data_IF_935255997804
#
_entry.id   IF_935255997804
#
_cell.length_a   1.000
_cell.length_b   1.000
_cell.length_c   1.000
_cell.angle_alpha   90.00
_cell.angle_beta   90.00
_cell.angle_gamma   90.00
#
_symmetry.space_group_name_H-M   'P 1'
#
loop_
_entity.id
_entity.type
_entity.pdbx_description
1 polymer ?
#
# COMPACT_ATOMS: atom_id res chain seq x y z
N UNK A 1 -33.65 -47.28 16.17
CA UNK A 1 -32.72 -46.37 15.57
C UNK A 1 -33.27 -44.68 15.92
N UNK A 2 -32.14 -44.51 16.70
CA UNK A 2 -32.11 -43.19 17.20
C UNK A 2 -31.74 -42.22 16.86
N UNK A 3 -32.99 -41.08 16.21
CA UNK A 3 -31.99 -39.81 16.01
C UNK A 3 -32.60 -38.69 16.88
N UNK A 4 -31.86 -38.24 17.97
CA UNK A 4 -31.08 -36.89 18.01
C UNK A 4 -31.36 -35.90 17.46
N UNK A 5 -31.42 -34.82 17.41
CA UNK A 5 -30.93 -33.28 18.16
C UNK A 5 -31.90 -32.26 18.17
N UNK A 6 -32.14 -32.03 19.83
CA UNK A 6 -32.19 -30.51 20.02
C UNK A 6 -32.21 -29.38 19.27
N UNK A 7 -33.45 -28.69 19.01
CA UNK A 7 -33.36 -27.35 18.73
C UNK A 7 -32.48 -26.59 20.13
N UNK A 8 -31.73 -26.02 19.96
CA UNK A 8 -31.20 -24.41 20.28
C UNK A 8 -31.76 -23.55 19.93
N UNK A 9 -32.10 -22.37 20.51
CA UNK A 9 -33.00 -21.18 20.10
C UNK A 9 -31.21 -20.63 19.51
N UNK A 10 -31.20 -19.98 18.39
CA UNK A 10 -30.37 -19.24 17.89
C UNK A 10 -30.20 -18.16 19.32
N UNK A 11 -29.12 -17.75 19.60
CA UNK A 11 -28.47 -16.88 20.80
C UNK A 11 -28.74 -15.58 19.85
N UNK A 12 -29.70 -14.32 20.83
CA UNK A 12 -30.20 -13.17 20.52
C UNK A 12 -28.64 -12.79 20.82
N UNK A 13 -28.10 -11.95 19.03
CA UNK A 13 -27.29 -11.21 19.21
C UNK A 13 -28.27 -9.86 20.04
N UNK A 14 -26.79 -10.56 21.22
CA UNK A 14 -26.93 -9.10 22.42
C UNK A 14 -26.79 -7.50 21.41
N UNK A 15 -26.80 -6.63 21.08
CA UNK A 15 -26.48 -5.69 20.99
C UNK A 15 -25.47 -5.18 21.73
N UNK A 16 -23.91 -5.58 22.03
CA UNK A 16 -23.00 -4.92 23.38
C UNK A 16 -22.65 -3.72 23.00
N UNK A 17 -23.70 -2.96 24.04
CA UNK A 17 -23.45 -1.85 24.54
C UNK A 17 -22.15 -1.48 24.44
N UNK A 18 -21.77 -0.73 23.69
CA UNK A 18 -20.20 -0.47 23.09
C UNK A 18 -19.69 -0.13 24.64
N UNK A 19 -19.40 -0.91 25.40
CA UNK A 19 -18.40 -0.16 26.42
C UNK A 19 -16.69 -0.07 26.05
N UNK A 20 -16.70 0.90 26.42
CA UNK A 20 -15.23 1.62 25.73
C UNK A 20 -15.51 3.10 25.97
N UNK A 21 -14.22 3.36 25.96
CA UNK A 21 -13.44 5.32 26.23
C UNK A 21 -14.75 5.97 24.73
N UNK A 22 -14.89 6.90 24.64
CA UNK A 22 -15.00 7.42 23.59
C UNK A 22 -14.83 8.80 24.04
N UNK A 23 -13.61 8.61 23.06
CA UNK A 23 -13.35 10.08 22.63
C UNK A 23 -13.72 11.29 22.09
N UNK A 24 -13.99 12.39 23.02
CA UNK A 24 -14.26 13.39 22.24
C UNK A 24 -13.11 14.63 21.75
N UNK A 25 -12.62 14.72 20.85
CA UNK A 25 -11.11 15.16 19.97
C UNK A 25 -11.39 16.58 19.82
N UNK A 26 -10.56 17.08 20.86
CA UNK A 26 -10.45 18.70 20.66
C UNK A 26 -9.10 18.81 19.43
N UNK A 27 -9.46 19.82 18.90
CA UNK A 27 -7.80 20.39 18.01
C UNK A 27 -6.64 21.21 18.64
N UNK A 28 -5.78 20.58 19.12
CA UNK A 28 -4.61 21.63 20.34
C UNK A 28 -3.98 22.55 18.39
N UNK A 29 -4.26 23.72 18.75
CA UNK A 29 -3.19 24.15 17.56
C UNK A 29 -1.86 24.70 18.21
N UNK A 30 -1.69 24.26 19.44
CA UNK A 30 -0.69 25.10 19.98
C UNK A 30 0.11 24.35 21.36
N UNK A 31 1.32 23.96 21.60
CA UNK A 31 1.68 23.48 22.94
C UNK A 31 1.20 22.03 23.11
N UNK A 32 0.94 21.29 21.91
CA UNK A 32 1.34 19.70 22.04
C UNK A 32 2.33 19.01 21.60
N UNK A 33 2.76 17.93 22.09
CA UNK A 33 3.74 17.11 21.46
C UNK A 33 3.19 15.73 21.08
N UNK A 34 3.63 15.30 19.59
CA UNK A 34 2.99 14.17 19.02
C UNK A 34 4.05 13.31 19.73
N UNK A 35 3.19 12.42 20.29
CA UNK A 35 3.68 11.05 20.79
C UNK A 35 3.65 10.02 19.70
N UNK A 36 4.87 9.07 19.34
CA UNK A 36 4.50 7.84 18.92
C UNK A 36 3.69 6.91 19.53
N UNK A 37 3.00 5.69 18.94
CA UNK A 37 2.17 4.69 19.30
C UNK A 37 3.62 3.92 19.86
N UNK A 38 4.02 3.79 19.45
CA UNK A 38 5.65 2.96 19.61
C UNK A 38 6.32 2.84 21.12
N UNK A 39 6.20 4.48 21.38
CA UNK A 39 6.34 4.97 22.65
C UNK A 39 4.94 4.69 23.96
N UNK A 40 4.06 5.08 23.86
CA UNK A 40 2.48 4.99 24.04
C UNK A 40 2.28 3.74 24.36
N UNK A 41 2.50 2.24 23.59
CA UNK A 41 2.13 1.55 23.67
C UNK A 41 3.61 0.03 23.87
N UNK A 42 4.14 0.87 24.64
CA UNK A 42 5.20 -0.15 24.24
C UNK A 42 4.67 -1.47 25.64
N UNK A 43 5.12 -2.59 25.05
CA UNK A 43 4.83 -3.98 26.07
C UNK A 43 6.06 -3.61 27.58
N UNK A 44 6.99 -3.69 26.74
CA UNK A 44 8.38 -3.23 28.25
C UNK A 44 8.77 -2.27 28.82
N UNK A 45 8.16 -1.23 28.84
CA UNK A 45 8.18 0.02 29.24
C UNK A 45 6.95 0.48 30.81
N UNK A 46 7.70 1.05 31.53
CA UNK A 46 6.65 1.05 32.65
C UNK A 46 6.07 2.58 32.32
N UNK A 47 4.76 2.53 33.06
CA UNK A 47 3.98 3.70 32.51
C UNK A 47 4.76 5.06 33.23
N UNK A 48 5.68 5.10 33.97
CA UNK A 48 6.59 6.12 34.93
C UNK A 48 7.43 6.27 33.69
N UNK A 49 8.08 5.24 32.78
CA UNK A 49 8.88 5.97 31.56
C UNK A 49 8.35 6.16 30.65
N UNK A 50 7.34 5.72 30.16
CA UNK A 50 6.23 6.31 29.38
C UNK A 50 5.65 8.06 29.37
N UNK A 51 5.29 8.21 30.48
CA UNK A 51 5.41 9.88 31.02
C UNK A 51 6.21 10.37 31.20
N UNK A 52 7.51 10.05 31.58
CA UNK A 52 8.71 10.91 31.25
C UNK A 52 9.10 11.23 30.12
N UNK A 53 9.69 10.17 28.92
CA UNK A 53 9.35 10.25 27.64
C UNK A 53 8.55 11.52 27.24
N UNK A 54 7.37 11.35 27.25
CA UNK A 54 6.01 12.05 26.87
C UNK A 54 6.58 13.70 27.33
N UNK A 55 7.33 13.76 29.00
CA UNK A 55 7.83 14.65 29.37
C UNK A 55 8.98 15.78 28.86
N UNK A 56 9.91 14.50 28.67
CA UNK A 56 11.33 15.04 28.09
C UNK A 56 10.98 15.40 26.61
N UNK A 57 10.04 14.87 25.87
CA UNK A 57 9.59 15.28 24.44
C UNK A 57 8.84 16.83 24.43
N UNK A 58 8.15 16.97 25.69
CA UNK A 58 7.71 18.41 25.58
C UNK A 58 8.61 19.62 25.96
N UNK A 59 9.50 18.96 26.12
CA UNK A 59 10.54 20.13 27.02
C UNK A 59 11.49 20.92 25.71
N UNK A 60 11.79 21.90 25.30
CA UNK A 60 12.90 22.69 24.31
C UNK A 60 14.07 21.89 24.61
N UNK A 61 15.21 22.14 23.59
CA UNK A 61 16.07 21.27 23.28
C UNK A 61 17.05 22.35 24.12
N UNK A 62 17.72 21.82 25.25
CA UNK A 62 19.46 21.79 25.37
C UNK A 62 18.82 21.67 27.10
N UNK A 63 17.31 21.37 27.35
CA UNK A 63 17.14 21.30 29.20
C UNK A 63 17.93 20.03 29.16
N UNK A 64 18.09 20.80 30.95
CA UNK A 64 19.12 19.87 31.67
C UNK A 64 17.83 18.71 32.10
N UNK A 65 18.05 17.66 32.45
CA UNK A 65 17.39 16.01 32.89
C UNK A 65 17.87 15.51 33.97
N UNK A 66 17.92 15.94 35.25
CA UNK A 66 18.28 15.61 36.04
C UNK A 66 17.17 14.31 36.87
N UNK A 67 17.67 13.51 37.66
CA UNK A 67 17.63 12.66 38.49
C UNK A 67 16.32 13.66 39.97
N UNK A 68 17.17 14.36 40.20
CA UNK A 68 16.87 15.24 41.16
C UNK A 68 15.70 16.22 41.02
N UNK A 69 15.98 16.75 39.68
CA UNK A 69 15.00 17.53 39.04
C UNK A 69 13.50 17.16 38.40
N UNK A 70 14.02 16.07 38.46
CA UNK A 70 12.43 15.20 37.60
C UNK A 70 11.45 15.16 39.12
N UNK A 71 12.59 14.60 40.16
CA UNK A 71 11.79 14.14 41.13
C UNK A 71 11.13 15.20 42.15
N UNK A 72 11.98 16.63 41.83
CA UNK A 72 10.81 17.82 42.02
C UNK A 72 9.69 18.35 41.44
N UNK A 73 9.33 17.43 40.41
CA UNK A 73 8.45 17.89 39.56
C UNK A 73 7.34 17.03 39.75
N UNK A 74 7.33 15.60 39.25
CA UNK A 74 6.75 14.82 39.76
C UNK A 74 6.63 13.98 41.18
N UNK A 75 5.12 13.21 41.28
CA UNK A 75 5.17 12.92 42.51
C UNK A 75 5.76 11.39 42.74
N UNK A 76 6.64 11.05 42.17
CA UNK A 76 7.50 9.79 42.02
C UNK A 76 9.12 10.16 42.54
N UNK A 77 9.22 8.54 43.21
CA UNK A 77 10.41 8.41 44.25
C UNK A 77 11.82 8.94 43.28
N UNK A 78 13.10 8.86 43.88
CA UNK A 78 13.90 9.67 42.95
C UNK A 78 14.21 8.15 42.63
N UNK A 79 14.49 6.95 43.15
CA UNK A 79 14.34 5.75 42.66
C UNK A 79 13.67 5.07 41.46
N UNK A 80 12.42 5.52 41.26
CA UNK A 80 11.81 5.04 40.52
C UNK A 80 12.01 5.72 39.22
N UNK A 81 12.56 6.96 39.12
CA UNK A 81 12.79 7.83 37.89
C UNK A 81 14.05 7.06 37.73
N UNK A 82 15.36 7.39 38.20
CA UNK A 82 16.23 6.82 38.31
C UNK A 82 16.14 5.09 37.37
N UNK A 83 14.88 4.39 37.78
CA UNK A 83 14.84 2.93 36.87
C UNK A 83 14.03 3.30 35.68
N UNK A 84 13.01 4.35 35.42
CA UNK A 84 12.35 4.74 34.32
C UNK A 84 13.72 5.21 33.51
N UNK A 85 14.28 5.71 33.80
CA UNK A 85 15.63 6.35 32.81
C UNK A 85 16.34 5.35 32.31
N UNK A 86 16.51 4.47 33.50
CA UNK A 86 17.33 3.26 32.53
C UNK A 86 16.47 1.94 31.67
N UNK A 87 15.60 1.86 31.99
CA UNK A 87 14.20 1.51 30.70
C UNK A 87 14.56 1.98 29.25
N UNK A 88 14.17 3.56 29.50
CA UNK A 88 14.35 4.28 28.34
C UNK A 88 15.86 4.07 27.98
N UNK A 89 16.65 4.09 28.43
CA UNK A 89 18.50 4.24 27.97
C UNK A 89 17.94 2.18 27.24
N UNK A 90 17.60 1.34 27.96
CA UNK A 90 17.79 0.09 27.94
C UNK A 90 16.98 -0.24 26.30
N UNK A 91 15.53 0.51 25.87
CA UNK A 91 15.30 0.24 24.74
C UNK A 91 15.37 1.23 23.64
N UNK A 92 16.46 1.87 23.73
CA UNK A 92 17.28 2.91 22.81
C UNK A 92 16.85 4.48 22.30
N UNK A 93 15.47 5.01 23.48
CA UNK A 93 14.72 6.04 23.67
C UNK A 93 16.05 7.00 24.28
N UNK A 94 16.97 6.95 25.06
CA UNK A 94 17.77 8.17 25.86
C UNK A 94 19.04 7.22 25.65
N UNK A 95 20.21 8.00 25.50
CA UNK A 95 21.23 7.70 25.25
C UNK A 95 22.43 8.91 25.58
N UNK A 96 23.16 8.26 27.13
CA UNK A 96 23.90 9.12 27.93
C UNK A 96 25.72 8.79 27.23
N UNK A 97 25.80 9.64 26.49
CA UNK A 97 27.79 9.62 25.89
C UNK A 97 28.19 11.14 27.19
N UNK A 98 29.52 10.23 27.40
CA UNK A 98 30.26 11.47 28.63
C UNK A 98 31.42 11.96 27.42
N UNK A 99 31.13 13.13 26.81
CA UNK A 99 32.24 13.93 26.01
C UNK A 99 32.99 15.16 26.46
N UNK A 100 34.07 14.56 26.63
CA UNK A 100 35.53 15.86 26.70
C UNK A 100 34.90 16.70 25.90
N UNK A 101 34.66 17.76 26.53
CA UNK A 101 34.87 19.37 26.05
C UNK A 101 36.23 19.57 25.77
N UNK A 102 36.18 20.71 24.47
CA UNK A 102 37.55 21.25 24.06
C UNK A 102 38.27 21.36 25.09
N UNK A 103 37.74 22.03 26.53
CA UNK A 103 38.28 22.99 27.49
C UNK A 103 38.70 21.81 28.52
N UNK A 104 38.77 20.37 28.23
CA UNK A 104 39.28 19.66 28.99
C UNK A 104 38.26 19.27 30.47
N UNK A 105 37.07 19.97 30.21
CA UNK A 105 35.57 19.51 31.31
C UNK A 105 34.80 17.98 30.39
N UNK A 106 34.28 17.58 31.40
CA UNK A 106 33.86 15.86 31.18
C UNK A 106 32.32 16.13 31.44
N UNK A 107 31.41 16.04 30.05
CA UNK A 107 30.17 16.86 30.46
C UNK A 107 29.05 15.64 29.61
N UNK A 108 28.34 15.36 30.28
CA UNK A 108 27.11 14.21 30.23
C UNK A 108 26.61 15.15 28.98
N UNK A 109 26.45 14.33 27.97
CA UNK A 109 25.07 14.49 26.90
C UNK A 109 24.13 13.28 26.95
N UNK A 110 23.35 13.52 27.02
CA UNK A 110 21.81 12.90 27.17
C UNK A 110 21.14 13.51 25.34
N UNK A 111 21.08 12.67 25.08
CA UNK A 111 20.25 12.43 23.65
C UNK A 111 19.32 11.24 23.78
N UNK A 112 17.88 11.97 23.72
CA UNK A 112 16.82 11.39 23.34
C UNK A 112 16.05 11.28 22.07
N UNK A 113 15.82 10.17 21.67
CA UNK A 113 15.37 9.34 20.28
C UNK A 113 13.59 9.86 20.44
N UNK A 114 13.38 10.00 19.15
CA UNK A 114 11.72 10.13 18.76
C UNK A 114 11.50 8.80 18.79
N UNK A 115 12.43 8.08 17.71
CA UNK A 115 12.49 6.78 17.27
C UNK A 115 13.56 5.86 17.71
N UNK A 116 13.34 4.61 18.91
CA UNK A 116 14.67 3.87 19.23
C UNK A 116 15.76 2.94 18.12
N UNK A 117 15.08 3.00 17.45
CA UNK A 117 16.04 2.27 16.40
C UNK A 117 17.21 3.36 15.58
N UNK A 118 16.86 4.73 16.03
CA UNK A 118 17.80 5.58 15.29
C UNK A 118 18.92 5.53 16.42
N UNK A 119 18.23 5.52 18.05
CA UNK A 119 19.10 5.72 19.32
C UNK A 119 20.15 4.40 19.68
N UNK A 120 19.84 3.23 19.12
CA UNK A 120 19.97 2.06 18.80
C UNK A 120 21.44 1.82 17.64
N UNK A 121 20.77 2.49 16.66
CA UNK A 121 21.93 2.65 15.82
C UNK A 121 23.11 3.50 16.02
N UNK A 122 22.65 4.43 16.91
CA UNK A 122 23.50 5.61 17.85
C UNK A 122 25.17 4.79 17.93
N UNK A 123 24.06 4.29 19.48
CA UNK A 123 24.76 3.35 19.96
C UNK A 123 25.72 2.63 19.31
N UNK A 124 25.34 1.81 18.46
CA UNK A 124 25.87 0.59 17.34
C UNK A 124 26.97 1.25 16.99
N UNK A 125 26.85 2.68 15.87
CA UNK A 125 27.82 3.12 15.35
C UNK A 125 28.90 4.00 16.16
N UNK A 126 28.85 4.44 17.44
CA UNK A 126 29.74 4.74 18.61
C UNK A 126 30.88 3.69 19.14
N UNK A 127 30.11 2.51 18.97
CA UNK A 127 30.68 0.96 19.67
C UNK A 127 32.01 0.98 17.96
N UNK A 128 30.78 0.38 17.21
CA UNK A 128 31.88 -0.10 15.96
C UNK A 128 32.80 0.84 15.54
N UNK A 129 32.87 2.33 15.56
CA UNK A 129 33.98 2.91 14.95
C UNK A 129 33.23 3.06 13.69
N UNK A 130 32.57 4.09 13.38
CA UNK A 130 32.49 4.14 11.66
C UNK A 130 34.25 4.70 11.11
N UNK A 131 34.16 4.16 9.70
CA UNK A 131 34.93 4.22 8.90
C UNK A 131 35.98 5.92 9.13
N UNK A 132 36.88 6.28 9.20
CA UNK A 132 37.28 7.59 9.07
C UNK A 132 37.23 7.48 7.62
N UNK A 133 36.45 8.33 7.49
CA UNK A 133 36.16 8.96 5.64
C UNK A 133 37.17 10.08 6.30
N UNK A 134 38.61 10.14 5.24
CA UNK A 134 39.31 11.40 5.93
C UNK A 134 39.34 12.71 5.14
N UNK A 135 39.15 13.39 6.27
CA UNK A 135 39.37 14.57 6.18
C UNK A 135 40.31 15.14 5.28
N UNK A 136 39.85 16.32 4.26
CA UNK A 136 40.41 17.09 3.21
C UNK A 136 39.91 17.95 2.73
N UNK A 137 40.58 19.16 2.68
CA UNK A 137 40.45 20.58 2.79
C UNK A 137 39.55 21.58 3.51
N UNK A 138 40.65 21.84 4.39
CA UNK A 138 40.54 23.05 4.81
C UNK A 138 41.21 24.29 4.05
N UNK A 139 41.44 25.37 3.52
CA UNK A 139 41.85 26.24 3.31
C UNK A 139 41.04 27.64 3.12
N UNK A 140 40.99 28.70 4.01
CA UNK A 140 40.71 30.06 4.20
C UNK A 140 39.91 30.91 3.09
N UNK A 141 39.17 31.57 3.78
CA UNK A 141 39.54 33.15 3.78
C UNK A 141 39.65 33.94 2.53
N UNK A 142 38.08 35.01 2.50
CA UNK A 142 38.26 35.88 2.02
C UNK A 142 36.88 37.35 2.55
N UNK A 143 37.22 38.09 3.25
CA UNK A 143 36.18 39.01 3.32
C UNK A 143 36.93 40.19 3.04
N UNK A 144 35.89 40.98 1.99
CA UNK A 144 36.39 42.67 2.81
C UNK A 144 34.63 43.18 2.69
N UNK A 145 34.46 44.63 3.42
CA UNK A 145 33.34 45.58 3.79
C UNK A 145 32.66 46.09 3.18
N UNK A 146 31.44 46.48 4.24
CA UNK A 146 30.36 47.25 3.98
C UNK A 146 30.93 48.44 2.92
N UNK A 147 29.80 49.12 2.62
CA UNK A 147 28.75 50.45 2.80
C UNK A 147 27.34 50.19 2.72
N UNK A 148 26.99 51.20 3.19
CA UNK A 148 25.09 51.53 3.96
C UNK A 148 24.43 52.47 3.42
N UNK A 149 23.40 51.99 2.54
CA UNK A 149 22.43 52.96 2.42
C UNK A 149 21.31 52.49 2.26
N UNK A 150 20.23 52.76 2.88
CA UNK A 150 18.74 52.44 3.36
C UNK A 150 17.61 52.60 2.47
N UNK A 151 17.08 51.76 2.53
CA UNK A 151 15.10 52.25 2.64
C UNK A 151 14.75 50.99 2.51
N UNK A 152 13.49 50.35 3.09
CA UNK A 152 12.37 49.88 3.10
C UNK A 152 11.53 50.47 3.01
N UNK A 153 9.63 50.67 3.13
CA UNK A 153 9.26 48.63 3.05
C UNK A 153 8.41 47.87 1.87
N UNK A 154 8.18 46.81 2.45
CA UNK A 154 6.91 46.23 1.71
C UNK A 154 6.29 45.44 0.42
N UNK A 155 6.26 43.93 0.67
CA UNK A 155 5.38 43.47 0.13
C UNK A 155 5.61 42.09 -0.67
N UNK A 156 6.17 40.70 -0.11
CA UNK A 156 6.12 39.47 -0.55
C UNK A 156 6.68 38.88 -0.52
N UNK A 157 7.38 37.88 0.93
CA UNK A 157 8.49 37.06 1.23
C UNK A 157 7.05 35.34 1.35
N UNK A 158 7.08 35.07 0.09
CA UNK A 158 6.63 33.46 -0.05
C UNK A 158 6.82 32.61 1.76
N UNK A 159 6.05 32.24 1.76
CA UNK A 159 5.86 31.73 3.21
C UNK A 159 6.36 29.93 3.10
N UNK A 160 7.13 29.31 2.49
CA UNK A 160 7.17 27.95 2.49
C UNK A 160 6.37 27.12 3.69
N UNK A 161 5.44 26.33 2.89
CA UNK A 161 4.52 25.28 3.76
C UNK A 161 5.43 24.23 4.20
N UNK A 162 5.59 23.61 5.21
CA UNK A 162 6.07 22.16 6.03
C UNK A 162 5.02 21.77 5.73
N UNK A 163 4.89 20.79 5.00
CA UNK A 163 4.19 19.42 4.81
C UNK A 163 3.49 18.64 5.97
N UNK A 164 2.06 18.54 5.79
CA UNK A 164 1.03 17.92 6.77
C UNK A 164 2.12 16.63 6.38
N UNK A 165 2.19 15.85 7.43
CA UNK A 165 2.27 13.61 7.40
C UNK A 165 1.01 13.93 6.88
N UNK A 166 1.34 13.23 5.54
CA UNK A 166 0.26 12.76 4.60
C UNK A 166 0.37 11.27 4.92
N UNK A 167 -0.83 10.67 5.83
CA UNK A 167 -0.80 8.94 5.70
C UNK A 167 -0.24 8.21 4.68
N UNK A 168 0.67 7.33 4.56
CA UNK A 168 1.57 6.69 3.63
C UNK A 168 0.18 6.74 2.63
N UNK A 169 0.07 7.61 1.37
CA UNK A 169 -0.61 7.35 0.25
C UNK A 169 -0.08 5.77 -0.86
N UNK A 170 -0.46 4.88 -0.29
CA UNK A 170 -0.34 3.42 -1.78
C UNK A 170 0.22 4.01 -2.62
N UNK A 171 1.23 3.90 -2.77
CA UNK A 171 2.10 4.30 -3.70
C UNK A 171 1.31 4.01 -5.48
N UNK A 172 0.88 5.11 -6.43
CA UNK A 172 0.30 4.78 -7.20
C UNK A 172 1.52 3.54 -8.91
N UNK A 173 0.36 3.04 -8.84
CA UNK A 173 1.72 2.54 -9.65
C UNK A 173 1.73 3.12 -11.18
N UNK A 174 3.51 2.98 -11.16
CA UNK A 174 4.05 3.80 -12.12
C UNK A 174 4.21 2.99 -13.42
N UNK A 175 3.71 3.25 -14.52
CA UNK A 175 3.85 2.77 -16.04
C UNK A 175 5.85 2.38 -15.71
N UNK A 176 6.05 0.84 -16.74
CA UNK A 176 7.37 0.72 -16.81
C UNK A 176 8.13 1.73 -17.92
N UNK A 177 7.50 2.18 -18.52
CA UNK A 177 8.21 3.47 -19.83
C UNK A 177 7.65 4.48 -19.55
N UNK A 178 7.96 5.08 -20.39
CA UNK A 178 7.34 6.93 -20.43
C UNK A 178 6.27 6.55 -20.95
N UNK A 179 4.95 6.90 -20.55
CA UNK A 179 3.83 6.64 -21.58
C UNK A 179 3.31 7.19 -22.83
N UNK A 180 3.37 7.07 -23.82
CA UNK A 180 2.95 7.73 -25.16
C UNK A 180 2.09 8.52 -25.16
N UNK A 181 2.15 9.33 -25.53
CA UNK A 181 1.20 10.55 -25.44
C UNK A 181 -0.35 9.93 -25.90
N UNK A 182 -0.33 9.24 -26.58
CA UNK A 182 -1.74 8.76 -27.34
C UNK A 182 -2.34 7.74 -25.88
N UNK A 183 -1.35 7.16 -25.21
CA UNK A 183 -1.92 6.49 -23.84
C UNK A 183 -2.19 7.19 -23.25
N UNK A 184 -1.50 8.52 -22.75
CA UNK A 184 -1.43 9.39 -21.49
C UNK A 184 -3.16 10.13 -22.18
N UNK A 185 -3.72 10.64 -23.34
CA UNK A 185 -4.55 10.91 -23.52
C UNK A 185 -6.17 10.12 -23.40
N UNK A 186 -6.00 8.86 -23.90
CA UNK A 186 -6.64 7.96 -23.73
C UNK A 186 -7.11 7.47 -21.86
N UNK A 187 -5.87 8.11 -21.18
CA UNK A 187 -6.06 8.16 -20.11
C UNK A 187 -6.95 8.40 -19.02
N UNK A 188 -6.54 9.71 -19.65
CA UNK A 188 -7.27 11.40 -19.23
C UNK A 188 -8.94 11.53 -19.65
N UNK A 189 -9.11 10.86 -21.26
CA UNK A 189 -10.30 11.22 -21.43
C UNK A 189 -11.08 10.19 -20.48
N UNK A 190 -10.81 8.54 -20.36
CA UNK A 190 -11.61 7.84 -19.35
C UNK A 190 -11.57 8.29 -18.32
N UNK A 191 -11.08 9.16 -17.67
CA UNK A 191 -11.05 9.47 -16.11
C UNK A 191 -11.88 10.74 -15.96
N UNK A 192 -12.02 11.94 -17.21
CA UNK A 192 -12.98 12.84 -17.74
C UNK A 192 -14.58 12.02 -17.56
N UNK A 193 -14.15 10.89 -18.36
CA UNK A 193 -15.57 10.07 -19.06
C UNK A 193 -16.28 9.29 -17.36
N UNK A 194 -15.75 9.34 -16.14
CA UNK A 194 -16.34 8.44 -15.31
C UNK A 194 -17.32 9.27 -14.34
N UNK A 195 -17.41 11.13 -15.11
CA UNK A 195 -18.83 11.29 -14.51
C UNK A 195 -19.77 11.18 -14.78
N UNK A 196 -19.74 10.87 -16.38
CA UNK A 196 -20.85 10.55 -17.18
C UNK A 196 -21.84 9.49 -17.11
N UNK A 197 -20.71 8.50 -16.07
CA UNK A 197 -21.20 6.70 -15.91
C UNK A 197 -21.50 6.97 -14.63
N UNK A 198 -20.94 7.62 -13.59
CA UNK A 198 -21.41 7.88 -12.10
C UNK A 198 -21.20 8.98 -11.79
N UNK A 199 -22.26 10.10 -11.29
CA UNK A 199 -22.43 11.48 -11.31
C UNK A 199 -21.23 11.64 -9.46
N UNK A 200 -21.23 10.63 -8.64
CA UNK A 200 -20.36 10.64 -7.69
C UNK A 200 -18.90 10.53 -7.36
N UNK A 201 -18.57 10.04 -8.74
CA UNK A 201 -17.26 9.87 -8.91
C UNK A 201 -16.29 11.65 -10.34
N UNK A 202 -16.71 12.73 -9.70
CA UNK A 202 -16.58 13.93 -10.48
C UNK A 202 -15.35 14.28 -9.71
N UNK A 203 -14.06 14.07 -10.28
CA UNK A 203 -12.98 14.39 -10.46
C UNK A 203 -12.44 15.94 -10.66
N UNK A 204 -11.43 16.69 -9.90
CA UNK A 204 -10.54 17.68 -10.72
C UNK A 204 -9.64 17.57 -11.51
N UNK A 205 -9.35 18.67 -12.59
CA UNK A 205 -8.33 18.52 -13.43
C UNK A 205 -6.88 18.00 -12.88
N UNK A 206 -6.64 18.89 -11.90
CA UNK A 206 -5.20 17.96 -11.13
C UNK A 206 -5.36 16.79 -10.77
N UNK A 207 -7.17 16.19 -10.37
CA UNK A 207 -6.66 15.10 -9.75
C UNK A 207 -6.95 13.90 -11.00
N UNK A 208 -6.90 14.16 -12.06
CA UNK A 208 -7.27 13.60 -13.51
C UNK A 208 -5.29 13.39 -13.70
N UNK A 209 -4.91 14.79 -13.93
CA UNK A 209 -3.34 14.68 -13.93
C UNK A 209 -2.53 13.46 -12.99
N UNK A 210 -2.97 13.58 -12.01
CA UNK A 210 -1.99 12.48 -11.10
C UNK A 210 -2.66 11.33 -10.97
N UNK A 211 -3.76 10.99 -11.88
CA UNK A 211 -4.32 9.29 -11.98
C UNK A 211 -4.19 8.99 -13.28
N UNK A 212 -3.74 9.78 -14.08
CA UNK A 212 -3.32 9.19 -15.42
C UNK A 212 -2.10 8.64 -15.31
N UNK A 213 -0.36 8.54 -14.85
CA UNK A 213 0.26 7.58 -14.90
C UNK A 213 -0.30 6.16 -14.59
N UNK A 214 -0.63 5.92 -13.53
CA UNK A 214 -1.60 4.52 -12.89
C UNK A 214 -2.52 4.05 -14.08
N UNK A 215 -3.66 4.91 -14.72
CA UNK A 215 -4.08 4.69 -15.76
C UNK A 215 -3.07 3.82 -17.34
N UNK A 216 -1.98 4.61 -17.39
CA UNK A 216 -0.91 4.42 -18.05
C UNK A 216 -0.87 2.80 -17.74
N UNK A 217 -0.15 2.12 -16.66
CA UNK A 217 1.01 1.75 -15.83
C UNK A 217 -0.54 0.31 -16.21
N UNK A 218 -1.59 0.47 -16.05
CA UNK A 218 -2.97 -0.33 -16.24
C UNK A 218 -2.77 -0.96 -18.13
N UNK A 219 -3.01 0.43 -18.85
CA UNK A 219 -2.98 -0.06 -20.61
C UNK A 219 -1.52 -0.53 -20.84
N UNK A 220 -0.51 -0.72 -20.09
CA UNK A 220 0.67 -1.06 -19.99
C UNK A 220 0.68 -3.01 -20.09
N UNK A 221 0.03 -3.14 -19.31
CA UNK A 221 -0.55 -4.30 -19.09
C UNK A 221 -1.60 -4.72 -19.57
N UNK A 222 -1.98 -4.89 -21.01
CA UNK A 222 -2.80 -5.71 -21.71
C UNK A 222 -4.28 -5.46 -21.46
N UNK A 223 -4.57 -4.26 -20.30
CA UNK A 223 -5.86 -4.07 -20.10
C UNK A 223 -6.64 -3.01 -21.11
N UNK A 224 -7.54 -3.28 -21.26
CA UNK A 224 -8.19 -2.54 -22.19
C UNK A 224 -8.82 -1.63 -21.95
N UNK A 225 -9.33 -0.27 -22.23
CA UNK A 225 -9.79 1.03 -21.71
C UNK A 225 -11.05 0.25 -20.94
N UNK A 226 -12.09 -0.37 -21.22
CA UNK A 226 -13.18 -1.15 -21.03
C UNK A 226 -13.06 -1.78 -19.54
N UNK A 227 -12.14 -2.83 -19.74
CA UNK A 227 -11.53 -2.97 -18.44
C UNK A 227 -11.05 -2.54 -17.24
N UNK A 228 -10.69 -1.60 -17.78
CA UNK A 228 -9.94 -0.52 -15.97
C UNK A 228 -11.54 -0.20 -15.92
N UNK A 229 -12.02 0.49 -16.83
CA UNK A 229 -13.45 1.53 -16.87
C UNK A 229 -14.51 0.16 -15.34
N UNK A 230 -14.24 -1.02 -16.09
CA UNK A 230 -15.27 -2.23 -15.46
C UNK A 230 -14.69 -2.15 -13.58
N UNK A 231 -13.25 -2.08 -13.60
CA UNK A 231 -12.26 -2.54 -12.42
C UNK A 231 -12.86 -1.22 -11.60
N UNK A 232 -12.94 0.08 -12.24
CA UNK A 232 -13.23 1.08 -11.52
C UNK A 232 -14.81 1.38 -11.08
N UNK A 233 -15.63 1.01 -11.43
CA UNK A 233 -17.23 0.92 -11.57
C UNK A 233 -17.35 0.02 -10.46
N UNK A 234 -16.77 -1.21 -10.32
CA UNK A 234 -17.27 -2.16 -9.93
C UNK A 234 -17.31 -2.42 -8.20
N UNK A 235 -18.69 -2.74 -7.34
CA UNK A 235 -18.81 -2.54 -6.36
C UNK A 235 -18.38 -1.39 -5.66
N UNK A 236 -18.78 -0.33 -6.31
CA UNK A 236 -18.89 1.22 -5.62
C UNK A 236 -19.83 1.35 -4.81
N UNK A 237 -19.14 1.34 -3.26
CA UNK A 237 -20.16 2.02 -1.92
C UNK A 237 -21.52 2.67 -2.15
N UNK A 238 -22.46 1.75 -1.30
CA UNK A 238 -23.91 2.62 -1.84
C UNK A 238 -23.77 4.29 -0.59
N UNK A 239 -22.79 4.43 0.05
CA UNK A 239 -22.72 5.68 0.53
C UNK A 239 -22.28 6.73 -0.38
N UNK A 240 -22.67 7.83 0.15
CA UNK A 240 -21.60 8.94 -0.45
C UNK A 240 -20.34 8.78 -0.41
N UNK A 241 -19.34 9.34 -1.86
CA UNK A 241 -18.60 9.59 -2.08
C UNK A 241 -17.93 10.73 -1.73
N UNK A 242 -17.40 10.79 -0.39
CA UNK A 242 -16.76 12.38 0.16
C UNK A 242 -15.62 12.49 -0.60
N UNK A 243 -14.58 11.38 -1.15
CA UNK A 243 -12.70 11.62 -1.97
C UNK A 243 -12.85 11.00 -3.05
N UNK A 244 -13.87 10.75 -4.18
CA UNK A 244 -13.70 10.80 -5.46
C UNK A 244 -12.31 10.04 -6.16
N UNK A 245 -11.09 10.98 -5.84
CA UNK A 245 -9.96 11.09 -6.39
C UNK A 245 -9.47 9.65 -5.46
N UNK A 246 -9.67 9.72 -4.49
CA UNK A 246 -9.21 8.68 -3.41
C UNK A 246 -9.20 7.27 -3.65
N UNK A 247 -10.58 6.97 -3.56
CA UNK A 247 -11.41 6.24 -3.84
C UNK A 247 -10.58 5.35 -5.56
N UNK A 248 -10.90 5.96 -6.66
CA UNK A 248 -9.76 5.66 -8.09
C UNK A 248 -8.21 5.36 -7.24
N UNK A 249 -7.59 6.44 -6.68
CA UNK A 249 -6.00 5.82 -6.62
C UNK A 249 -6.09 4.67 -5.92
N UNK A 250 -7.03 4.33 -4.88
CA UNK A 250 -7.00 3.10 -3.86
C UNK A 250 -7.23 2.17 -4.78
N UNK A 251 -8.16 2.03 -6.16
CA UNK A 251 -8.29 0.96 -6.68
C UNK A 251 -7.25 0.59 -8.00
N UNK A 252 -6.93 1.55 -8.57
CA UNK A 252 -6.02 1.63 -9.34
C UNK A 252 -4.58 0.94 -8.99
N UNK A 253 -4.42 0.85 -7.39
CA UNK A 253 -3.34 0.17 -6.86
C UNK A 253 -3.37 -1.19 -6.37
N UNK A 254 -4.76 -1.40 -5.72
CA UNK A 254 -5.02 -2.80 -5.22
C UNK A 254 -5.31 -3.31 -5.98
N UNK A 255 -6.38 -3.30 -7.18
CA UNK A 255 -6.95 -4.13 -8.23
C UNK A 255 -5.79 -4.60 -9.67
N UNK A 256 -4.64 -4.01 -9.66
CA UNK A 256 -3.83 -4.05 -10.24
C UNK A 256 -3.44 -5.44 -10.64
N UNK A 257 -3.86 -6.32 -11.66
CA UNK A 257 -3.07 -7.59 -12.19
C UNK A 257 -1.88 -7.36 -12.28
N UNK A 258 -0.99 -8.99 -11.46
CA UNK A 258 0.12 -8.67 -11.72
C UNK A 258 0.20 -9.14 -13.37
N UNK A 259 1.33 -8.49 -14.13
CA UNK A 259 2.02 -8.69 -15.51
C UNK A 259 2.11 -10.20 -15.95
N UNK A 260 1.49 -10.32 -17.14
CA UNK A 260 1.35 -11.45 -17.80
C UNK A 260 2.46 -12.37 -17.71
N UNK A 261 3.03 -13.25 -17.94
CA UNK A 261 4.73 -13.93 -18.22
C UNK A 261 4.58 -13.50 -19.70
N UNK A 262 5.27 -12.76 -20.31
CA UNK A 262 5.93 -12.76 -21.40
C UNK A 262 5.96 -14.38 -22.00
N UNK A 263 5.07 -14.20 -23.27
CA UNK A 263 5.03 -16.04 -23.83
C UNK A 263 6.40 -15.81 -24.78
N UNK A 264 6.82 -16.58 -24.67
CA UNK A 264 8.32 -17.17 -24.83
C UNK A 264 7.91 -17.23 -26.54
N UNK A 265 9.27 -16.43 -27.30
CA UNK A 265 8.76 -16.28 -28.98
C UNK A 265 8.26 -17.49 -29.60
N UNK A 266 7.07 -17.56 -30.34
CA UNK A 266 6.54 -18.39 -31.12
C UNK A 266 7.53 -19.37 -31.70
N UNK A 267 7.63 -20.69 -31.09
CA UNK A 267 8.45 -21.26 -31.16
C UNK A 267 9.13 -22.85 -30.31
N UNK A 268 8.70 -21.99 -28.70
CA UNK A 268 8.98 -22.74 -27.71
C UNK A 268 7.81 -22.73 -26.50
N UNK A 269 7.14 -23.51 -27.57
CA UNK A 269 5.68 -24.18 -26.28
C UNK A 269 5.71 -25.79 -26.53
N UNK A 270 6.11 -26.91 -25.69
CA UNK A 270 6.23 -28.19 -25.49
C UNK A 270 4.54 -28.29 -25.36
N UNK A 271 3.96 -27.45 -24.33
CA UNK A 271 2.66 -27.62 -23.48
C UNK A 271 1.57 -26.30 -24.31
N UNK A 272 1.29 -26.05 -25.09
CA UNK A 272 0.24 -24.79 -25.05
C UNK A 272 -0.87 -25.56 -24.68
N UNK A 273 -1.81 -25.15 -23.89
CA UNK A 273 -3.36 -25.79 -23.86
C UNK A 273 -3.63 -25.49 -24.83
N UNK A 274 -4.23 -26.70 -25.59
CA UNK A 274 -5.22 -26.91 -26.74
C UNK A 274 -5.90 -25.44 -27.06
N UNK A 275 -5.58 -24.55 -27.80
CA UNK A 275 -6.33 -24.07 -28.76
C UNK A 275 -7.60 -24.81 -28.87
N UNK A 276 -8.88 -24.46 -27.87
CA UNK A 276 -10.05 -25.14 -28.74
C UNK A 276 -10.50 -24.77 -29.84
N UNK A 277 -9.97 -25.51 -31.24
CA UNK A 277 -10.07 -24.90 -32.07
C UNK A 277 -11.28 -25.56 -32.48
N UNK A 278 -12.17 -24.50 -33.19
CA UNK A 278 -13.90 -25.07 -32.88
C UNK A 278 -13.64 -25.68 -34.54
N UNK A 279 -13.88 -26.86 -34.13
CA UNK A 279 -14.22 -27.74 -35.78
C UNK A 279 -14.81 -27.01 -36.78
N UNK A 280 -14.53 -27.03 -38.05
CA UNK A 280 -14.71 -26.28 -39.11
C UNK A 280 -16.58 -26.68 -39.45
N UNK A 281 -17.07 -25.79 -40.11
CA UNK A 281 -18.56 -25.94 -40.72
C UNK A 281 -18.11 -27.25 -41.67
N UNK A 282 -18.33 -28.28 -41.45
CA UNK A 282 -18.24 -29.04 -43.15
C UNK A 282 -19.74 -29.54 -43.49
N UNK A 283 -20.43 -29.58 -44.56
CA UNK A 283 -21.09 -30.38 -44.98
C UNK A 283 -21.54 -31.85 -45.24
N UNK A 284 -22.60 -32.20 -44.40
CA UNK A 284 -22.70 -33.98 -44.38
C UNK A 284 -22.89 -34.48 -46.02
N UNK A 285 -22.21 -35.88 -46.21
CA UNK A 285 -22.22 -36.38 -47.59
C UNK A 285 -23.13 -37.22 -47.70
N UNK A 286 -24.40 -37.47 -46.61
CA UNK A 286 -25.78 -38.07 -47.02
C UNK A 286 -27.12 -37.27 -47.14
N UNK A 287 -27.15 -36.01 -46.20
CA UNK A 287 -27.99 -35.50 -45.66
C UNK A 287 -28.01 -33.58 -46.28
N UNK A 288 -26.50 -33.34 -46.74
CA UNK A 288 -26.18 -31.68 -47.07
C UNK A 288 -26.25 -31.15 -45.57
N UNK A 289 -26.97 -31.08 -44.92
CA UNK A 289 -26.16 -30.86 -43.77
C UNK A 289 -25.54 -30.03 -42.89
N UNK A 290 -24.83 -28.81 -42.73
CA UNK A 290 -24.03 -28.52 -41.82
C UNK A 290 -23.78 -28.81 -40.14
N UNK A 291 -22.52 -28.83 -40.38
CA UNK A 291 -22.34 -29.90 -38.83
C UNK A 291 -20.66 -29.20 -38.90
N UNK A 292 -20.22 -29.54 -37.19
CA UNK A 292 -19.03 -29.28 -36.99
C UNK A 292 -18.05 -30.25 -36.69
N UNK A 293 -17.17 -30.37 -37.78
CA UNK A 293 -15.96 -31.46 -37.58
C UNK A 293 -14.78 -31.28 -37.81
N UNK A 294 -13.70 -32.22 -37.34
CA UNK A 294 -12.24 -31.70 -38.40
C UNK A 294 -12.20 -32.85 -38.61
N UNK A 295 -12.76 -34.20 -39.12
CA UNK A 295 -12.48 -34.68 -40.21
C UNK A 295 -13.49 -34.61 -41.11
N UNK A 296 -12.30 -34.55 -42.22
CA UNK A 296 -13.02 -34.20 -43.81
C UNK A 296 -14.19 -35.91 -44.36
N UNK A 297 -15.06 -35.45 -44.75
CA UNK A 297 -16.06 -36.11 -45.15
C UNK A 297 -16.57 -37.03 -43.82
N UNK A 298 -16.86 -36.47 -42.70
CA UNK A 298 -17.87 -37.20 -41.58
C UNK A 298 -18.99 -36.95 -41.95
N UNK A 299 -19.89 -37.66 -41.66
CA UNK A 299 -21.35 -37.84 -41.97
C UNK A 299 -21.79 -37.13 -40.29
N UNK A 300 -23.18 -36.54 -40.68
CA UNK A 300 -23.86 -35.89 -39.04
C UNK A 300 -23.92 -36.93 -37.98
N UNK A 301 -24.46 -37.00 -36.78
CA UNK A 301 -24.82 -37.79 -35.87
C UNK A 301 -25.85 -38.63 -36.27
N UNK A 302 -27.02 -38.06 -36.98
CA UNK A 302 -27.76 -38.76 -37.52
C UNK A 302 -27.61 -39.95 -38.38
N UNK A 303 -26.73 -39.67 -40.01
CA UNK A 303 -26.42 -40.48 -40.94
C UNK A 303 -25.18 -41.38 -40.34
N UNK A 304 -24.41 -41.35 -39.13
CA UNK A 304 -23.70 -42.03 -38.46
C UNK A 304 -24.99 -42.83 -37.88
N UNK A 305 -25.76 -42.99 -37.22
CA UNK A 305 -26.49 -43.79 -36.04
C UNK A 305 -27.75 -44.85 -37.47
N UNK A 306 -27.60 -44.21 -38.12
CA UNK A 306 -28.42 -44.85 -39.38
C UNK A 306 -27.50 -45.46 -40.14
N UNK A 307 -26.43 -45.40 -40.70
CA UNK A 307 -25.29 -46.14 -41.36
C UNK A 307 -25.14 -47.20 -39.99
N UNK A 308 -24.67 -47.10 -38.51
CA UNK A 308 -24.30 -48.32 -37.88
C UNK A 308 -25.63 -48.87 -37.56
N UNK A 309 -26.34 -48.52 -38.12
CA UNK A 309 -27.83 -49.58 -37.62
C UNK A 309 -28.03 -50.59 -39.34
N UNK A 310 -27.77 -49.71 -40.19
CA UNK A 310 -27.58 -50.59 -41.49
C UNK A 310 -26.59 -51.76 -41.66
N UNK A 311 -25.30 -51.63 -40.55
CA UNK A 311 -24.16 -52.98 -40.28
C UNK A 311 -24.35 -53.62 -39.47
N UNK A 312 -25.22 -53.28 -37.91
CA UNK A 312 -25.85 -54.03 -37.17
C UNK A 312 -27.03 -55.23 -37.90
N UNK A 313 -27.60 -54.86 -38.85
CA UNK A 313 -28.83 -55.52 -39.38
C UNK A 313 -28.54 -56.43 -40.10
N UNK A 314 -27.19 -56.50 -41.01
CA UNK A 314 -26.73 -57.63 -41.49
C UNK A 314 -26.04 -58.52 -41.30
N UNK A 315 -26.17 -59.17 -40.27
CA UNK A 315 -24.94 -60.45 -39.17
C UNK A 315 -27.00 -60.93 -38.96
N UNK A 316 -27.73 -60.54 -38.62
CA UNK A 316 -29.17 -61.51 -38.55
C UNK A 316 -29.49 -61.90 -39.39
N UNK A 317 -30.00 -61.07 -40.62
CA UNK A 317 -30.05 -62.13 -42.04
C UNK A 317 -29.53 -63.15 -42.83
N UNK A 318 -28.24 -62.97 -42.51
CA UNK A 318 -27.33 -64.16 -43.36
C UNK A 318 -27.19 -66.01 -42.40
N UNK A 319 -27.79 -65.20 -40.94
CA UNK A 319 -28.17 -66.67 -40.33
C UNK A 319 -29.54 -68.06 -40.64
N UNK A 320 -30.19 -66.30 -41.35
CA UNK A 320 -31.66 -66.87 -41.82
C UNK A 320 -31.47 -68.17 -43.05
N UNK A 321 -31.02 -68.01 -43.81
CA UNK A 321 -31.18 -68.75 -45.41
C UNK A 321 -29.92 -69.99 -45.58
N UNK A 322 -29.42 -70.56 -44.34
CA UNK A 322 -28.55 -71.59 -44.06
C UNK A 322 -29.02 -72.58 -43.45
N UNK A 323 -30.33 -72.80 -42.95
CA UNK A 323 -31.31 -73.80 -42.35
C UNK A 323 -32.06 -74.72 -43.14
#
# INVERSE_FOLDING_TARGET
MAEKNLSAPARSRSGGSAAGVRHIKFRHTERFTVLGNHLTQHPDLSLTAIGLAAYIQSLPDGFRIGIKELAKKFAEGEGRIASALRELEAHGYLVRSKERTACGKVVTRTVFYENPAAGVRAVFADLVGAPEVPSGAEVAAAVPPSESEAVAPSKSSVVDVPTATVKPRLPLPLPMSEPTPEIRRTAGDLLAGLRGLDSRLRLAEGDIDRLVPAVAAWLERDLSVTDVRRALLTRLPDEPIHRPAGLVAHRLAVLLPPPLPVSAPPGCSLYAPPSVTRAPLQTCDGCERAFRSHVRGAKCRECRVEADDEVRIRPVLATALAA
#
